data_IF_751192743568
#
_entry.id   IF_751192743568
#
_cell.length_a   1.000
_cell.length_b   1.000
_cell.length_c   1.000
_cell.angle_alpha   90.00
_cell.angle_beta   90.00
_cell.angle_gamma   90.00
#
_symmetry.space_group_name_H-M   'P 1'
#
loop_
_entity.id
_entity.type
_entity.pdbx_description
1 polymer ?
#
# COMPACT_ATOMS: atom_id res chain seq x y z
N UNK A 1 -5.16 17.32 16.89
CA UNK A 1 -4.08 17.26 16.46
C UNK A 1 -4.26 16.91 14.62
N UNK A 2 -3.59 17.89 14.42
CA UNK A 2 -3.98 18.46 13.04
C UNK A 2 -4.09 16.98 11.50
N UNK A 3 -4.67 17.61 10.75
CA UNK A 3 -5.74 16.89 9.76
C UNK A 3 -4.42 16.87 8.72
N UNK A 4 -3.97 17.55 8.86
CA UNK A 4 -2.67 18.63 7.49
C UNK A 4 -1.64 17.33 7.09
N UNK A 5 -1.33 16.03 7.74
CA UNK A 5 0.33 15.47 7.48
C UNK A 5 0.14 14.54 6.30
N UNK A 6 -1.71 13.88 6.13
CA UNK A 6 -1.93 12.98 5.45
C UNK A 6 -1.49 13.26 3.60
N UNK A 7 -2.09 14.40 3.29
CA UNK A 7 -1.85 14.47 1.92
C UNK A 7 -0.81 14.70 1.51
N UNK A 8 -0.05 15.54 2.26
CA UNK A 8 2.17 15.96 1.94
C UNK A 8 2.59 14.46 1.56
N UNK A 9 2.19 13.25 2.69
CA UNK A 9 2.51 12.04 2.84
C UNK A 9 2.41 11.19 1.54
N UNK A 10 0.87 11.38 0.93
CA UNK A 10 0.44 10.43 0.07
C UNK A 10 1.42 11.20 -1.60
N UNK A 11 1.16 12.27 -1.65
CA UNK A 11 2.12 12.78 -2.80
C UNK A 11 3.21 11.99 -2.82
N UNK A 12 4.21 11.83 -1.53
CA UNK A 12 5.49 11.37 -2.08
C UNK A 12 4.95 10.04 -2.31
N UNK A 13 4.42 8.88 -1.34
CA UNK A 13 4.36 7.68 -1.48
C UNK A 13 3.64 7.01 -2.84
N UNK A 14 2.81 8.05 -3.68
CA UNK A 14 2.58 7.63 -4.66
C UNK A 14 3.84 7.77 -5.88
N UNK A 15 5.10 8.84 -5.18
CA UNK A 15 6.24 8.57 -6.11
C UNK A 15 6.97 7.48 -6.22
N UNK A 16 7.05 7.35 -4.79
CA UNK A 16 7.83 6.20 -4.15
C UNK A 16 7.09 4.79 -5.14
N UNK A 17 6.16 4.38 -4.89
CA UNK A 17 5.39 3.00 -5.53
C UNK A 17 5.49 3.50 -7.67
N UNK A 18 5.07 4.45 -8.05
CA UNK A 18 5.50 4.99 -9.27
C UNK A 18 6.58 4.58 -9.85
N UNK A 19 7.97 4.83 -8.86
CA UNK A 19 9.58 4.43 -8.81
C UNK A 19 9.48 3.12 -8.95
N UNK A 20 9.31 2.67 -7.65
CA UNK A 20 9.36 1.14 -7.87
C UNK A 20 8.78 0.18 -8.88
N UNK A 21 7.45 0.59 -9.21
CA UNK A 21 6.55 0.34 -10.72
C UNK A 21 7.41 0.06 -11.76
N UNK A 22 8.36 1.16 -11.70
CA UNK A 22 9.04 0.89 -13.47
C UNK A 22 9.85 -0.20 -13.56
N UNK A 23 10.45 -1.01 -12.25
CA UNK A 23 11.40 -1.58 -12.34
C UNK A 23 10.91 -3.43 -12.56
N UNK A 24 9.54 -2.99 -12.85
CA UNK A 24 8.40 -4.52 -13.12
C UNK A 24 8.40 -4.49 -14.36
N UNK A 25 8.27 -5.76 -14.96
CA UNK A 25 7.72 -6.08 -16.34
C UNK A 25 6.72 -6.81 -16.42
N UNK A 26 5.23 -5.86 -16.36
CA UNK A 26 4.29 -6.57 -16.34
C UNK A 26 3.68 -5.52 -15.09
N UNK A 27 2.15 -6.46 -14.76
CA UNK A 27 0.74 -5.45 -14.20
C UNK A 27 1.20 -5.66 -12.40
N UNK A 28 0.79 -4.63 -11.79
CA UNK A 28 1.21 -4.94 -10.38
C UNK A 28 0.09 -4.38 -10.11
N UNK A 29 -1.05 -5.03 -8.37
CA UNK A 29 -1.72 -4.57 -7.76
C UNK A 29 -1.31 -3.36 -7.03
N UNK A 30 -2.19 -2.38 -7.03
CA UNK A 30 -1.90 -1.24 -5.67
C UNK A 30 -2.93 -1.19 -4.75
N UNK A 31 -2.66 -1.29 -3.52
CA UNK A 31 -3.37 -1.55 -2.74
C UNK A 31 -2.98 -0.35 -1.20
N UNK A 32 -4.09 -0.14 -0.37
CA UNK A 32 -4.17 0.71 0.35
C UNK A 32 -4.36 0.02 1.88
N UNK A 33 -3.24 0.10 2.90
CA UNK A 33 -3.11 -0.68 4.01
C UNK A 33 -4.24 0.54 5.08
N UNK A 34 -5.03 -0.38 6.19
CA UNK A 34 -5.47 0.65 6.98
C UNK A 34 -5.07 1.22 7.68
N UNK A 35 -4.06 1.71 7.78
CA UNK A 35 -2.96 2.99 8.46
C UNK A 35 -3.22 3.92 7.01
N UNK A 36 -3.45 3.70 5.63
CA UNK A 36 -3.54 5.15 5.25
C UNK A 36 -1.95 4.87 4.03
N UNK A 37 -0.98 4.02 3.98
CA UNK A 37 0.03 3.36 3.23
C UNK A 37 -0.11 2.78 2.25
N UNK A 38 0.56 3.27 1.43
CA UNK A 38 0.37 2.43 -0.54
C UNK A 38 1.18 1.31 -0.53
N UNK A 39 1.08 0.21 -1.05
CA UNK A 39 1.47 -1.08 -1.13
C UNK A 39 1.11 -1.40 -2.73
N UNK A 40 2.31 -2.21 -3.35
CA UNK A 40 2.08 -3.15 -4.10
C UNK A 40 2.26 -4.53 -4.15
N UNK A 41 1.91 -5.44 -4.87
CA UNK A 41 1.86 -6.46 -5.10
C UNK A 41 1.91 -7.32 -6.40
N UNK A 42 2.04 -8.50 -6.55
CA UNK A 42 1.56 -9.22 -7.49
C UNK A 42 0.54 -9.62 -7.91
N UNK A 43 -0.44 -9.78 -8.63
CA UNK A 43 -1.57 -10.00 -9.24
C UNK A 43 -2.23 -11.26 -8.36
N UNK A 44 -1.09 -12.32 -8.11
CA UNK A 44 -1.86 -13.15 -7.72
C UNK A 44 -1.84 -13.64 -6.00
N UNK A 45 -1.30 -12.35 -5.36
CA UNK A 45 -0.89 -12.17 -4.40
C UNK A 45 -2.77 -12.00 -3.34
N UNK A 46 -3.00 -12.68 -2.42
CA UNK A 46 -4.31 -13.23 -2.00
C UNK A 46 -4.37 -12.43 -0.70
N UNK A 47 -3.26 -12.59 0.07
CA UNK A 47 -3.44 -11.99 1.09
C UNK A 47 -3.48 -10.94 2.08
N UNK A 48 -3.01 -9.79 0.90
CA UNK A 48 -3.63 -8.30 1.32
C UNK A 48 -4.91 -8.20 1.68
N UNK A 49 -5.62 -8.38 0.90
CA UNK A 49 -7.48 -8.79 1.22
C UNK A 49 -7.19 -8.89 2.76
N UNK A 50 -7.50 -10.42 3.12
CA UNK A 50 -6.68 -10.46 4.53
C UNK A 50 -6.69 -9.93 6.08
N UNK A 51 -5.75 -9.38 5.00
CA UNK A 51 -5.20 -8.39 5.92
C UNK A 51 -5.35 -6.65 6.25
N UNK A 52 -6.67 -6.95 5.76
CA UNK A 52 -7.53 -5.69 5.56
C UNK A 52 -6.80 -4.30 4.64
N UNK A 53 -6.37 -4.72 3.58
CA UNK A 53 -5.61 -3.78 2.88
C UNK A 53 -7.23 -3.66 1.74
N UNK A 54 -6.99 -2.73 0.92
CA UNK A 54 -8.46 -2.02 -0.16
C UNK A 54 -7.65 -2.11 -1.38
N UNK A 55 -7.98 -3.00 -2.00
CA UNK A 55 -7.45 -2.96 -3.63
C UNK A 55 -8.09 -1.76 -4.03
N UNK A 56 -6.82 -0.96 -4.76
CA UNK A 56 -7.06 0.02 -5.35
C UNK A 56 -6.76 0.02 -6.98
N UNK A 57 -6.09 -0.78 -7.74
CA UNK A 57 -6.22 -1.75 -9.23
C UNK A 57 -5.08 -2.44 -9.53
N UNK A 58 -4.74 -2.64 -10.96
CA UNK A 58 -4.17 -3.10 -11.42
C UNK A 58 -4.02 -2.28 -12.31
N UNK A 59 -2.10 -1.77 -12.30
CA UNK A 59 -1.46 -0.86 -13.32
C UNK A 59 -0.21 -1.88 -13.93
N UNK A 60 -0.55 -1.44 -15.13
CA UNK A 60 1.04 -1.67 -15.86
C UNK A 60 1.48 -0.40 -15.89
N UNK A 61 2.72 -0.09 -15.30
CA UNK A 61 3.78 1.03 -15.34
C UNK A 61 3.08 2.18 -15.29
N UNK A 62 1.87 2.80 -13.78
CA UNK A 62 1.12 3.56 -13.93
C UNK A 62 2.24 5.37 -14.10
N UNK A 63 1.36 6.06 -13.97
CA UNK A 63 1.87 7.54 -13.74
C UNK A 63 1.25 7.96 -12.43
N UNK A 64 2.00 8.61 -11.69
CA UNK A 64 1.28 9.63 -10.18
C UNK A 64 0.00 9.85 -10.63
N UNK A 65 -0.59 10.57 -11.89
CA UNK A 65 -1.43 10.89 -11.91
C UNK A 65 -2.78 9.66 -12.67
N UNK A 66 -2.43 8.96 -12.79
CA UNK A 66 -2.88 7.31 -12.58
C UNK A 66 -3.46 6.78 -11.37
N UNK A 67 -2.32 6.73 -10.08
CA UNK A 67 -2.85 6.39 -9.02
C UNK A 67 -3.60 7.48 -8.36
N UNK A 68 -3.42 8.93 -8.45
CA UNK A 68 -4.09 9.64 -7.62
C UNK A 68 -5.65 9.97 -7.94
N UNK A 69 -5.82 9.58 -9.40
CA UNK A 69 -7.44 9.55 -9.96
C UNK A 69 -8.15 8.12 -9.61
N UNK A 70 -6.94 6.75 -9.60
CA UNK A 70 -7.97 5.76 -8.76
C UNK A 70 -8.33 5.77 -7.17
N UNK A 71 -7.30 6.64 -6.69
CA UNK A 71 -7.69 7.04 -5.01
C UNK A 71 -8.47 8.00 -5.02
N UNK A 72 -8.94 8.81 -5.77
CA UNK A 72 -9.75 9.44 -5.12
C UNK A 72 -10.76 8.81 -5.73
N UNK A 73 -11.27 7.84 -6.43
CA UNK A 73 -12.17 6.87 -6.93
C UNK A 73 -13.10 5.55 -5.39
N UNK A 74 -12.17 5.80 -4.77
CA UNK A 74 -12.11 4.91 -3.32
C UNK A 74 -12.69 5.67 -2.40
N UNK A 75 -14.41 5.16 -2.12
CA UNK A 75 -15.04 5.71 -1.15
C UNK A 75 -14.07 5.25 0.44
N UNK A 76 -14.14 6.27 1.01
CA UNK A 76 -12.98 6.11 2.14
C UNK A 76 -13.96 5.84 3.55
N UNK A 77 -14.77 5.17 3.98
CA UNK A 77 -14.98 6.09 5.45
C UNK A 77 -13.92 6.70 5.91
N UNK A 78 -13.61 7.94 6.73
CA UNK A 78 -12.78 8.55 7.63
C UNK A 78 -12.97 7.51 8.61
N UNK A 79 -12.07 6.23 8.52
CA UNK A 79 -12.22 5.15 10.10
C UNK A 79 -10.25 6.34 11.02
N UNK A 80 -11.22 7.27 11.34
CA UNK A 80 -10.10 7.87 12.27
C UNK A 80 -9.64 6.08 12.88
N UNK A 81 -8.23 6.34 12.69
CA UNK A 81 -7.73 5.35 12.94
C UNK A 81 -6.93 5.42 14.54
N UNK A 82 -7.62 4.20 15.02
CA UNK A 82 -8.18 3.44 16.38
C UNK A 82 -6.36 2.87 16.92
N UNK A 83 -5.65 3.95 16.73
CA UNK A 83 -4.16 3.57 17.58
C UNK A 83 -3.51 2.20 17.76
N UNK A 84 -3.28 0.80 16.75
CA UNK A 84 -2.94 0.02 16.93
C UNK A 84 -1.63 0.27 16.82
N UNK A 85 -0.54 0.14 17.87
CA UNK A 85 0.84 -0.44 17.56
C UNK A 85 1.56 -1.10 16.74
N UNK A 86 2.24 -1.35 16.38
CA UNK A 86 2.84 -1.71 15.41
C UNK A 86 3.72 -3.14 15.69
N UNK A 87 3.24 -4.49 15.86
CA UNK A 87 3.76 -5.88 16.20
C UNK A 87 4.97 -5.81 15.32
N UNK A 88 6.23 -5.85 15.48
CA UNK A 88 6.86 -6.03 14.70
C UNK A 88 7.19 -7.41 14.55
N UNK A 89 6.79 -7.88 13.52
CA UNK A 89 7.25 -9.65 13.28
C UNK A 89 9.06 -9.94 13.08
N UNK A 90 9.56 -10.45 14.04
CA UNK A 90 10.82 -10.38 13.91
C UNK A 90 10.63 -12.37 13.15
N UNK A 91 11.88 -12.00 11.89
CA UNK A 91 11.70 -13.16 11.47
C UNK A 91 11.69 -14.78 12.21
N UNK A 92 11.06 -15.63 11.83
CA UNK A 92 11.23 -17.02 11.92
C UNK A 92 12.77 -17.81 11.68
N UNK A 93 13.74 -17.71 12.60
CA UNK A 93 14.81 -18.30 12.61
C UNK A 93 14.20 -19.98 12.71
N UNK A 94 14.67 -20.59 11.50
CA UNK A 94 14.48 -22.07 11.21
C UNK A 94 15.77 -22.70 11.13
N UNK A 95 16.13 -22.86 12.27
CA UNK A 95 17.06 -24.13 12.99
C UNK A 95 18.84 -24.19 12.27
N UNK A 96 19.96 -24.70 12.61
CA UNK A 96 20.67 -25.56 12.26
C UNK A 96 21.19 -26.68 13.32
N UNK A 97 20.93 -27.31 13.37
CA UNK A 97 21.06 -28.27 14.56
C UNK A 97 22.86 -29.05 14.19
N UNK A 98 23.55 -28.88 14.89
CA UNK A 98 25.06 -30.06 15.07
C UNK A 98 25.27 -30.06 16.59
#
# INVERSE_FOLDING_TARGET
MRVETLDANLGRQIDDVVTAMRAYVGHRTVWLDPFGMLWHAEPEDEELEALGHRYVGTFMQPKGDDLRDALRGLAWPRVECLSVQPRVSAPVQLAAAV
#
